data_IF_147577316278
#
_entry.id   IF_147577316278
#
_cell.length_a   1.000
_cell.length_b   1.000
_cell.length_c   1.000
_cell.angle_alpha   90.00
_cell.angle_beta   90.00
_cell.angle_gamma   90.00
#
_symmetry.space_group_name_H-M   'P 1'
#
loop_
_entity.id
_entity.type
_entity.pdbx_description
1 polymer ?
#
# COMPACT_ATOMS: atom_id res chain seq x y z
N UNK A 1 7.07 -51.34 19.67
CA UNK A 1 8.75 -50.63 18.79
C UNK A 1 8.04 -50.58 17.41
N UNK A 2 7.54 -51.09 17.01
CA UNK A 2 7.05 -51.46 15.43
C UNK A 2 5.98 -49.95 15.02
N UNK A 3 5.11 -49.71 16.55
CA UNK A 3 4.21 -48.97 16.11
C UNK A 3 4.62 -47.77 16.36
N UNK A 4 5.56 -47.24 16.96
CA UNK A 4 6.25 -45.87 17.18
C UNK A 4 6.99 -45.45 15.53
N UNK A 5 7.48 -46.39 15.06
CA UNK A 5 8.45 -46.05 13.47
C UNK A 5 7.39 -45.73 12.37
N UNK A 6 6.22 -46.39 12.89
CA UNK A 6 4.60 -45.79 11.52
C UNK A 6 3.95 -44.66 12.27
N UNK A 7 4.37 -44.02 13.38
CA UNK A 7 4.24 -42.61 14.14
C UNK A 7 5.09 -41.80 14.02
N UNK A 8 6.16 -41.91 13.95
CA UNK A 8 7.44 -41.06 13.52
C UNK A 8 7.75 -41.13 11.65
N UNK A 9 7.38 -42.09 10.96
CA UNK A 9 6.85 -41.90 9.59
C UNK A 9 5.51 -41.01 9.34
N UNK A 10 4.64 -41.13 10.03
CA UNK A 10 3.18 -40.39 9.64
C UNK A 10 3.76 -38.85 9.76
N UNK A 11 4.10 -38.62 11.25
CA UNK A 11 4.66 -37.33 12.09
C UNK A 11 5.89 -36.48 10.55
N UNK A 12 6.77 -37.52 10.34
CA UNK A 12 7.59 -37.20 9.04
C UNK A 12 6.71 -36.41 7.90
N UNK A 13 5.94 -37.10 7.81
CA UNK A 13 5.15 -36.97 6.50
C UNK A 13 4.10 -35.70 6.65
N UNK A 14 3.73 -35.54 7.82
CA UNK A 14 3.14 -34.27 8.38
C UNK A 14 3.77 -33.21 8.38
N UNK A 15 5.56 -33.51 8.47
CA UNK A 15 6.22 -32.60 8.55
C UNK A 15 6.62 -31.98 7.16
N UNK A 16 6.77 -32.43 6.54
CA UNK A 16 6.79 -32.32 5.07
C UNK A 16 5.94 -31.84 4.47
N UNK A 17 5.09 -32.04 4.10
CA UNK A 17 3.18 -31.20 3.83
C UNK A 17 3.15 -29.60 4.60
N UNK A 18 3.93 -29.59 5.76
CA UNK A 18 3.71 -28.81 6.26
C UNK A 18 4.58 -27.46 6.72
N UNK A 19 6.06 -28.24 5.90
CA UNK A 19 6.98 -27.48 5.29
C UNK A 19 6.37 -26.40 3.32
N UNK A 20 6.51 -27.73 3.12
CA UNK A 20 5.26 -27.18 1.70
C UNK A 20 4.72 -26.54 2.03
N UNK A 21 3.69 -26.57 2.87
CA UNK A 21 2.23 -25.32 3.75
C UNK A 21 3.09 -23.59 3.57
N UNK A 22 3.46 -24.05 4.68
CA UNK A 22 4.65 -22.54 5.34
C UNK A 22 5.59 -21.95 4.10
N UNK A 23 5.90 -22.95 3.32
CA UNK A 23 6.80 -22.43 2.17
C UNK A 23 5.87 -21.40 1.04
N UNK A 24 4.48 -22.18 1.14
CA UNK A 24 3.50 -21.45 0.13
C UNK A 24 2.68 -20.09 1.16
N UNK A 25 2.70 -20.30 2.27
CA UNK A 25 2.18 -19.40 3.11
C UNK A 25 2.99 -17.97 3.09
N UNK A 26 4.28 -18.49 3.44
CA UNK A 26 5.47 -17.39 3.40
C UNK A 26 5.21 -16.62 2.04
N UNK A 27 5.09 -17.24 0.71
CA UNK A 27 4.70 -16.44 -0.15
C UNK A 27 3.46 -15.73 -0.44
N UNK A 28 2.59 -16.44 -0.15
CA UNK A 28 1.33 -15.54 -0.01
C UNK A 28 1.52 -14.44 0.79
N UNK A 29 1.91 -14.72 2.31
CA UNK A 29 2.46 -13.43 2.98
C UNK A 29 2.98 -12.39 2.30
N UNK A 30 4.06 -12.78 1.68
CA UNK A 30 5.09 -11.52 0.47
C UNK A 30 3.79 -11.12 -0.40
N UNK A 31 2.96 -11.55 -0.94
CA UNK A 31 2.00 -10.90 -1.93
C UNK A 31 0.96 -10.27 -0.99
N UNK A 32 0.80 -10.47 0.29
CA UNK A 32 -0.32 -9.87 1.13
C UNK A 32 0.54 -8.39 1.71
N UNK A 33 1.62 -8.53 1.92
CA UNK A 33 2.35 -7.16 2.48
C UNK A 33 2.92 -6.32 1.20
N UNK A 34 2.36 -6.74 -0.33
CA UNK A 34 2.75 -5.72 -1.55
C UNK A 34 1.20 -5.36 -1.81
N UNK A 35 0.23 -6.06 -1.52
CA UNK A 35 -1.33 -5.61 -1.58
C UNK A 35 -0.94 -4.07 -0.07
N UNK A 36 -1.25 -4.81 0.73
CA UNK A 36 -0.61 -3.82 1.76
C UNK A 36 -0.01 -2.22 1.59
N UNK A 37 0.77 -2.58 0.83
CA UNK A 37 1.82 -1.44 0.79
C UNK A 37 1.06 -0.57 -0.57
N UNK A 38 0.46 -1.12 -1.57
CA UNK A 38 -0.38 -0.25 -2.62
C UNK A 38 -1.32 0.30 -2.08
N UNK A 39 -2.09 -0.60 -0.80
CA UNK A 39 -3.18 0.62 0.17
C UNK A 39 -2.47 1.71 0.33
N UNK A 40 -1.78 1.28 1.31
CA UNK A 40 -0.86 2.34 1.94
C UNK A 40 -0.55 3.60 1.23
N UNK A 41 -0.13 3.74 0.23
CA UNK A 41 0.31 4.03 -0.98
C UNK A 41 -0.79 5.31 -1.49
N UNK A 42 -1.90 4.56 -1.74
CA UNK A 42 -3.17 5.20 -2.63
C UNK A 42 -3.56 6.05 -1.23
N UNK A 43 -3.88 5.25 -0.20
CA UNK A 43 -4.78 6.12 0.92
C UNK A 43 -4.58 7.65 0.94
N UNK A 44 -3.38 8.23 0.83
CA UNK A 44 -2.66 9.44 1.45
C UNK A 44 -3.60 10.46 -0.06
N UNK A 45 -3.43 9.97 -1.04
CA UNK A 45 -3.59 10.51 -2.50
C UNK A 45 -4.96 10.47 -2.54
N UNK A 46 -5.81 9.37 -2.21
CA UNK A 46 -7.80 9.41 -1.93
C UNK A 46 -7.62 10.37 -0.99
N UNK A 47 -7.50 10.35 0.42
CA UNK A 47 -7.70 11.33 1.45
C UNK A 47 -7.18 12.79 0.49
N UNK A 48 -6.51 13.19 0.08
CA UNK A 48 -6.09 14.32 -0.62
C UNK A 48 -7.05 14.76 -1.87
N UNK A 49 -7.66 14.43 -2.82
CA UNK A 49 -8.30 14.37 -3.17
C UNK A 49 -9.79 14.35 -3.03
N UNK A 50 -10.07 13.99 -2.09
CA UNK A 50 -11.37 13.62 -0.99
C UNK A 50 -11.52 14.94 -0.32
N UNK A 51 -10.39 15.47 0.45
CA UNK A 51 -9.86 17.48 1.03
C UNK A 51 -10.35 18.24 -0.24
N UNK A 52 -9.40 17.93 -1.32
CA UNK A 52 -10.11 18.57 -2.71
C UNK A 52 -11.45 18.68 -2.64
N UNK A 53 -12.17 17.56 -2.87
CA UNK A 53 -13.43 17.34 -3.74
C UNK A 53 -14.56 17.89 -1.99
N UNK A 54 -14.23 17.72 -1.20
CA UNK A 54 -15.70 18.37 -0.18
C UNK A 54 -14.52 20.07 -0.30
N UNK A 55 -15.33 20.80 -0.44
CA UNK A 55 -15.76 22.48 -1.34
C UNK A 55 -14.79 23.40 0.17
N UNK A 56 -14.25 23.05 1.06
CA UNK A 56 -13.37 23.71 2.07
C UNK A 56 -12.82 24.94 1.73
N UNK A 57 -12.76 25.07 0.36
CA UNK A 57 -12.35 26.24 -0.29
C UNK A 57 -13.91 26.91 -0.80
N UNK A 58 -14.85 27.43 -0.14
CA UNK A 58 -15.92 28.37 -0.58
C UNK A 58 -14.87 29.53 -0.81
N UNK A 59 -15.34 29.49 -2.68
CA UNK A 59 -15.17 30.67 -3.69
C UNK A 59 -16.18 31.49 -3.21
N UNK A 60 -15.69 32.14 -2.06
CA UNK A 60 -16.41 33.36 -2.02
C UNK A 60 -16.28 34.47 -3.25
N UNK A 61 -16.42 34.37 -4.12
CA UNK A 61 -16.22 34.95 -5.63
C UNK A 61 -16.92 35.93 -5.44
N UNK A 62 -17.34 37.33 -4.93
CA UNK A 62 -17.73 38.27 -4.51
C UNK A 62 -16.77 39.38 -5.73
N UNK A 63 -15.59 39.26 -6.27
CA UNK A 63 -14.69 40.30 -6.70
C UNK A 63 -14.34 39.71 -8.19
N UNK A 64 -15.13 40.04 -8.96
CA UNK A 64 -15.02 40.41 -10.49
C UNK A 64 -13.38 40.99 -10.29
N UNK A 65 -12.40 40.18 -10.39
CA UNK A 65 -11.07 40.36 -10.89
C UNK A 65 -10.32 39.63 -11.27
N UNK A 66 -9.80 39.43 -12.61
CA UNK A 66 -9.05 38.38 -13.26
C UNK A 66 -7.76 37.94 -12.18
N UNK A 67 -7.70 37.23 -11.41
CA UNK A 67 -6.57 36.76 -10.96
C UNK A 67 -6.42 36.10 -11.10
N UNK A 68 -5.96 34.70 -11.82
CA UNK A 68 -5.20 33.07 -11.49
C UNK A 68 -4.93 32.91 -9.86
N UNK A 69 -6.02 32.87 -9.20
CA UNK A 69 -5.39 33.27 -7.93
C UNK A 69 -4.42 32.84 -7.05
N UNK A 70 -3.32 33.27 -6.65
CA UNK A 70 -2.13 33.55 -6.04
C UNK A 70 -1.93 31.96 -5.12
N UNK A 71 -2.95 31.27 -5.02
CA UNK A 71 -3.00 30.05 -4.49
C UNK A 71 -2.92 28.42 -5.47
N UNK A 72 -2.49 28.47 -6.46
CA UNK A 72 -2.75 27.55 -7.16
C UNK A 72 -1.21 26.97 -6.71
N UNK A 73 -0.35 27.19 -6.11
CA UNK A 73 0.88 26.97 -5.61
C UNK A 73 0.35 25.31 -4.42
N UNK A 74 -0.84 25.61 -3.93
CA UNK A 74 -1.24 24.71 -3.12
C UNK A 74 -1.46 22.98 -3.56
N UNK A 75 -2.07 23.00 -5.25
CA UNK A 75 -2.09 22.08 -5.93
C UNK A 75 -1.04 21.13 -6.12
N UNK A 76 0.02 22.54 -6.28
CA UNK A 76 1.60 21.72 -6.90
C UNK A 76 2.27 21.04 -5.41
N UNK A 77 2.38 22.20 -4.49
CA UNK A 77 2.38 21.62 -3.03
C UNK A 77 2.47 20.38 -2.15
N UNK A 78 0.97 19.61 -2.74
CA UNK A 78 0.94 18.21 -2.56
C UNK A 78 0.73 17.37 -3.57
N UNK A 79 0.44 17.91 -4.73
CA UNK A 79 0.59 16.48 -6.07
C UNK A 79 1.98 16.42 -6.10
N UNK A 80 3.22 17.43 -5.62
CA UNK A 80 4.61 16.94 -5.80
C UNK A 80 5.09 15.60 -4.98
N UNK A 81 5.22 15.76 -3.94
CA UNK A 81 5.10 15.08 -2.66
C UNK A 81 4.24 13.81 -2.48
N UNK A 82 3.13 13.62 -3.41
CA UNK A 82 2.21 12.58 -3.20
C UNK A 82 3.01 11.56 -4.72
N UNK A 83 3.42 12.46 -5.69
CA UNK A 83 3.82 11.76 -6.80
C UNK A 83 5.32 11.42 -6.10
N UNK A 84 6.49 12.01 -5.67
CA UNK A 84 7.59 11.57 -4.93
C UNK A 84 7.85 10.28 -3.91
N UNK A 85 6.07 10.14 -3.24
CA UNK A 85 5.91 9.20 -2.54
C UNK A 85 5.71 7.69 -3.19
N UNK A 86 4.98 8.36 -4.18
CA UNK A 86 4.45 6.72 -5.42
C UNK A 86 5.80 6.43 -5.83
N UNK A 87 6.96 7.06 -6.07
CA UNK A 87 7.91 6.40 -6.70
C UNK A 87 9.03 6.32 -6.00
N UNK A 88 9.53 6.90 -4.62
CA UNK A 88 10.23 6.27 -3.43
C UNK A 88 9.51 4.66 -3.11
N UNK A 89 8.52 4.85 -3.03
CA UNK A 89 7.79 3.74 -2.72
C UNK A 89 8.04 2.58 -3.90
N UNK A 90 8.01 2.87 -5.03
CA UNK A 90 7.95 2.08 -6.07
C UNK A 90 9.62 1.75 -6.20
N UNK A 91 10.54 2.75 -6.02
CA UNK A 91 11.68 2.51 -5.96
C UNK A 91 12.09 1.11 -5.09
N UNK A 92 11.79 1.33 -3.63
CA UNK A 92 11.98 0.95 -2.43
C UNK A 92 11.20 -0.54 -2.44
N UNK A 93 10.27 -0.90 -2.97
CA UNK A 93 9.92 -2.41 -3.70
C UNK A 93 10.45 -2.88 -4.65
N UNK A 94 11.26 -2.28 -5.56
CA UNK A 94 12.64 -3.04 -6.65
C UNK A 94 13.48 -3.40 -5.90
N UNK A 95 13.87 -2.48 -4.68
CA UNK A 95 15.08 -2.52 -4.42
C UNK A 95 15.35 -3.75 -2.90
N UNK A 96 14.22 -4.25 -2.68
CA UNK A 96 13.75 -5.59 -1.88
C UNK A 96 13.36 -6.43 -2.04
#
# INVERSE_FOLDING_TARGET
IQLQVLFNLIAQEDQNTNIKIASASKRDSTSMKAIAAVTMAFLPGTFVATLLSMDIFKWDANEASGVISARFWIYWAITVPLTLLTFVTWGLWMRY
#
